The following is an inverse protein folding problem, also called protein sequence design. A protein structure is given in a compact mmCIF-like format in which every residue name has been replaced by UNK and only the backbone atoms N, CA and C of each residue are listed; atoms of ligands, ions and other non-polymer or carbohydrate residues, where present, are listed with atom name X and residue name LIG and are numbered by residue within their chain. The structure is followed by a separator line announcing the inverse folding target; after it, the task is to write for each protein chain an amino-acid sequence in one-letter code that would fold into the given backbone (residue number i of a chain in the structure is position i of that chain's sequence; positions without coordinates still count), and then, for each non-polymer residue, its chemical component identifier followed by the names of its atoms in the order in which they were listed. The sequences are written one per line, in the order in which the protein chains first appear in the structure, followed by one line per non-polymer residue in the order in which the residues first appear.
data_IF_645583795759
#
_entry.id   IF_645583795759
#
_cell.length_a   1.000
_cell.length_b   1.000
_cell.length_c   1.000
_cell.angle_alpha   90.00
_cell.angle_beta   90.00
_cell.angle_gamma   90.00
#
_symmetry.space_group_name_H-M   'P 1'
#
loop_
_entity.id
_entity.type
_entity.pdbx_description
1 polymer ?
#
# COMPACT_ATOMS: atom_id res chain seq x y z
N UNK A 1 8.44 -9.86 -17.28
CA UNK A 1 8.29 -10.01 -15.73
C UNK A 1 8.63 -8.78 -15.17
N UNK A 2 8.52 -8.44 -14.07
CA UNK A 2 8.89 -7.38 -13.32
C UNK A 2 10.51 -8.32 -12.80
N UNK A 3 11.26 -7.55 -12.53
CA UNK A 3 12.57 -7.36 -11.98
C UNK A 3 12.21 -6.77 -10.88
N UNK A 4 12.53 -7.52 -9.58
CA UNK A 4 12.16 -6.84 -7.98
C UNK A 4 14.44 -6.85 -7.71
N UNK A 5 14.47 -5.38 -6.65
CA UNK A 5 15.60 -5.79 -6.52
C UNK A 5 15.35 -4.41 -4.94
N UNK A 6 14.71 -4.88 -4.02
CA UNK A 6 14.58 -3.39 -2.69
C UNK A 6 15.89 -4.02 -1.90
N UNK A 7 17.13 -3.26 -1.66
CA UNK A 7 17.80 -3.87 -0.61
C UNK A 7 17.72 -2.75 0.98
N UNK A 8 17.12 -1.62 0.43
CA UNK A 8 16.64 -0.62 1.42
C UNK A 8 16.05 0.51 1.22
N UNK A 9 15.48 1.43 1.59
CA UNK A 9 14.55 2.45 2.32
C UNK A 9 15.18 3.69 1.53
N UNK A 10 16.20 4.00 0.42
CA UNK A 10 17.08 5.27 0.23
C UNK A 10 17.56 5.09 -1.32
N UNK A 11 17.95 3.87 -1.74
CA UNK A 11 18.19 3.42 -2.94
C UNK A 11 17.16 4.11 -4.41
N UNK A 12 17.72 4.22 -4.99
CA UNK A 12 16.81 4.54 -6.50
C UNK A 12 15.54 3.96 -6.88
N UNK A 13 14.43 4.45 -6.64
CA UNK A 13 12.80 3.84 -6.97
C UNK A 13 12.69 4.13 -8.27
N UNK A 14 12.38 2.61 -8.89
CA UNK A 14 12.27 2.78 -10.15
C UNK A 14 10.45 2.22 -10.28
N UNK A 15 9.68 1.66 -9.30
CA UNK A 15 8.66 1.27 -9.55
C UNK A 15 7.97 1.25 -8.17
N UNK A 16 6.80 1.71 -8.22
CA UNK A 16 6.30 1.90 -6.57
C UNK A 16 4.26 1.23 -7.17
N UNK A 17 4.11 0.58 -5.96
CA UNK A 17 2.42 0.48 -6.51
C UNK A 17 1.98 1.68 -5.20
N UNK A 18 1.39 2.59 -6.08
CA UNK A 18 0.69 4.09 -5.32
C UNK A 18 -0.70 3.61 -5.18
N UNK A 19 -1.46 3.40 -3.88
CA UNK A 19 -2.45 3.06 -3.75
C UNK A 19 -3.40 4.79 -4.32
N UNK A 20 -5.03 4.40 -4.20
CA UNK A 20 -5.84 5.05 -4.88
C UNK A 20 -6.90 5.62 -3.88
N UNK A 21 -7.75 6.78 -3.90
CA UNK A 21 -8.55 7.11 -3.08
C UNK A 21 -9.67 7.34 -3.89
N UNK A 22 -9.89 7.16 -4.70
CA UNK A 22 -11.02 7.97 -5.92
C UNK A 22 -12.21 7.46 -5.29
N UNK A 23 -12.41 6.78 -4.83
CA UNK A 23 -13.67 5.92 -3.95
C UNK A 23 -13.50 5.61 -2.29
N UNK A 24 -13.31 5.88 -1.79
CA UNK A 24 -12.44 5.55 -0.72
C UNK A 24 -13.94 5.37 0.44
N UNK A 25 -14.92 5.22 0.05
CA UNK A 25 -15.79 4.93 0.85
C UNK A 25 -16.16 6.17 1.76
N UNK A 26 -17.04 6.54 2.42
CA UNK A 26 -17.71 7.42 3.29
C UNK A 26 -16.69 7.60 4.65
N UNK A 27 -16.84 8.91 5.43
CA UNK A 27 -16.03 9.05 6.71
C UNK A 27 -16.76 7.62 7.67
N UNK A 28 -15.71 7.39 8.05
CA UNK A 28 -15.70 6.01 8.98
C UNK A 28 -16.79 6.78 10.31
N UNK A 29 -17.63 5.69 11.43
CA UNK A 29 -17.84 6.58 12.40
C UNK A 29 -16.60 6.27 13.16
N UNK A 30 -16.67 7.16 14.66
CA UNK A 30 -15.54 6.90 15.82
C UNK A 30 -15.74 5.43 16.02
N UNK A 31 -17.03 4.32 15.97
CA UNK A 31 -16.53 2.93 16.37
C UNK A 31 -16.55 2.20 15.15
N UNK A 32 -16.19 2.83 14.23
CA UNK A 32 -15.37 2.04 13.29
C UNK A 32 -14.03 2.21 13.00
N UNK A 33 -13.63 3.60 14.22
CA UNK A 33 -12.11 3.72 13.28
C UNK A 33 -11.55 3.31 15.42
N UNK A 34 -10.14 2.48 14.59
CA UNK A 34 -9.47 2.00 15.64
C UNK A 34 -8.21 2.97 15.71
N UNK A 35 -7.82 3.66 14.51
CA UNK A 35 -6.73 4.77 14.25
C UNK A 35 -6.87 5.58 15.21
N UNK A 36 -6.04 6.66 16.42
CA UNK A 36 -6.31 7.07 16.96
C UNK A 36 -6.10 8.71 16.36
N UNK A 37 -4.96 9.11 15.16
CA UNK A 37 -5.87 10.31 14.48
C UNK A 37 -6.91 10.30 13.86
N UNK A 38 -7.16 9.21 13.17
CA UNK A 38 -8.77 9.63 12.36
C UNK A 38 -9.37 9.91 13.46
N UNK A 39 -9.98 9.00 14.56
CA UNK A 39 -10.89 9.16 15.38
C UNK A 39 -10.32 10.71 15.93
N UNK A 40 -9.72 11.32 15.99
CA UNK A 40 -9.57 12.93 16.33
C UNK A 40 -10.18 13.60 15.30
N UNK A 41 -9.24 13.45 14.05
CA UNK A 41 -9.63 14.14 13.10
C UNK A 41 -11.41 14.18 12.89
N UNK A 42 -12.25 12.90 13.35
CA UNK A 42 -13.66 12.51 12.87
C UNK A 42 -14.01 13.46 13.86
N UNK A 43 -13.71 13.25 15.71
CA UNK A 43 -14.20 14.25 16.37
C UNK A 43 -14.41 15.67 16.04
N UNK A 44 -13.39 16.58 15.39
CA UNK A 44 -13.29 17.75 15.14
C UNK A 44 -13.40 18.35 13.62
N UNK A 45 -14.20 16.91 12.84
CA UNK A 45 -15.09 17.51 11.63
C UNK A 45 -13.72 17.97 10.80
N UNK A 46 -12.62 17.84 10.86
CA UNK A 46 -11.26 17.81 9.51
C UNK A 46 -10.84 16.32 9.30
N UNK A 47 -11.95 15.48 9.36
CA UNK A 47 -11.37 14.17 8.39
C UNK A 47 -11.58 15.07 6.85
N UNK A 48 -10.16 14.19 6.10
CA UNK A 48 -9.85 14.68 4.87
C UNK A 48 -11.28 13.74 3.98
N UNK A 49 -11.43 14.82 2.69
CA UNK A 49 -13.01 14.55 1.71
C UNK A 49 -12.05 13.72 1.09
N UNK A 50 -12.65 12.79 0.18
CA UNK A 50 -12.59 12.53 -1.28
C UNK A 50 -11.67 13.07 -2.05
N UNK A 51 -11.92 14.24 -2.55
CA UNK A 51 -11.57 14.87 -3.14
C UNK A 51 -10.17 15.25 -2.75
N UNK A 52 -10.34 15.57 -1.33
CA UNK A 52 -8.51 16.31 -1.27
C UNK A 52 -7.84 14.86 -1.15
N UNK A 53 -8.04 13.94 -0.54
CA UNK A 53 -6.90 12.68 -0.81
C UNK A 53 -6.60 12.69 -2.13
N UNK A 54 -7.84 12.66 -3.15
CA UNK A 54 -7.11 12.28 -4.62
C UNK A 54 -6.02 13.19 -4.71
N UNK A 55 -6.75 14.81 -4.76
CA UNK A 55 -5.54 15.33 -5.14
C UNK A 55 -3.87 15.26 -4.82
N UNK A 56 -4.15 14.67 -3.44
CA UNK A 56 -3.23 14.30 -2.26
C UNK A 56 -2.11 13.09 -3.34
N UNK A 57 -2.85 12.55 -3.34
CA UNK A 57 -2.44 11.12 -4.11
C UNK A 57 -1.72 11.42 -5.36
N UNK A 58 -2.68 12.54 -6.52
CA UNK A 58 -2.14 12.51 -7.68
C UNK A 58 -0.77 13.46 -7.37
N UNK A 59 -0.08 14.50 -6.58
CA UNK A 59 0.36 15.48 -6.10
C UNK A 59 1.49 14.17 -6.23
N UNK A 60 1.83 13.36 -5.43
CA UNK A 60 2.58 12.00 -5.16
C UNK A 60 2.67 11.65 -6.40
N UNK A 61 1.53 10.93 -7.48
CA UNK A 61 1.96 10.45 -8.48
C UNK A 61 2.93 11.28 -9.47
N UNK A 62 2.47 12.76 -9.41
CA UNK A 62 3.23 13.61 -10.28
C UNK A 62 4.75 13.70 -9.78
N UNK A 63 5.10 13.98 -8.75
CA UNK A 63 6.64 13.62 -8.78
C UNK A 63 7.01 12.06 -8.61
N UNK A 64 6.29 11.22 -8.73
CA UNK A 64 7.12 10.16 -9.47
C UNK A 64 7.52 10.20 -10.64
N UNK A 65 6.42 10.12 -11.23
CA UNK A 65 6.84 10.50 -13.41
C UNK A 65 8.03 11.61 -13.10
N UNK A 66 8.03 12.74 -12.60
CA UNK A 66 9.40 13.44 -12.22
C UNK A 66 10.35 13.42 -12.61
N UNK A 67 10.55 11.67 -11.82
CA UNK A 67 11.81 11.16 -11.43
C UNK A 67 11.70 9.68 -12.12
N UNK A 68 10.74 9.78 -13.36
CA UNK A 68 10.82 8.56 -14.14
C UNK A 68 10.44 7.23 -13.14
N UNK A 69 9.70 7.59 -12.12
CA UNK A 69 9.25 6.26 -11.41
C UNK A 69 8.33 5.85 -12.16
N UNK A 70 8.01 4.43 -12.30
CA UNK A 70 6.81 3.64 -12.83
C UNK A 70 5.66 3.65 -11.80
N UNK A 71 4.26 3.73 -12.16
CA UNK A 71 3.40 4.16 -11.06
C UNK A 71 2.79 3.15 -11.53
N UNK A 72 2.12 1.72 -10.65
CA UNK A 72 0.95 0.72 -10.63
C UNK A 72 0.25 1.30 -9.85
N UNK A 73 -0.87 0.91 -10.28
CA UNK A 73 -2.50 1.42 -9.04
C UNK A 73 -2.51 0.50 -9.23
N UNK A 74 -3.68 -0.41 -7.98
CA UNK A 74 -4.63 -1.13 -7.73
C UNK A 74 -5.69 -0.94 -8.46
N UNK A 75 -6.74 -1.90 -9.15
CA UNK A 75 -7.64 -1.91 -9.49
C UNK A 75 -8.54 -0.93 -8.29
N UNK A 76 -9.55 -0.93 -9.11
CA UNK A 76 -10.53 -0.16 -8.01
C UNK A 76 -11.83 -0.70 -7.38
N UNK A 77 -11.76 -0.44 -6.40
CA UNK A 77 -12.95 -1.35 -5.54
C UNK A 77 -13.94 -0.38 -4.43
N UNK A 78 -15.20 -0.87 -4.96
CA UNK A 78 -16.67 0.35 -4.75
C UNK A 78 -16.22 0.64 -2.83
N UNK A 79 -16.28 1.89 -2.84
CA UNK A 79 -16.48 2.43 -1.42
C UNK A 79 -15.05 1.41 -0.06
N UNK A 80 -14.25 1.48 -0.72
CA UNK A 80 -13.02 1.00 0.26
C UNK A 80 -11.59 1.30 -0.15
N UNK A 81 -11.97 1.79 0.79
CA UNK A 81 -10.16 2.36 1.30
C UNK A 81 -8.72 1.32 0.42
N UNK A 82 -7.87 2.11 -0.12
CA UNK A 82 -6.60 1.74 -1.17
C UNK A 82 -5.83 2.92 -0.88
N UNK A 83 -5.56 3.47 -0.15
CA UNK A 83 -4.31 4.43 0.21
C UNK A 83 -3.20 4.07 0.40
N UNK A 84 -3.24 2.64 1.26
CA UNK A 84 -2.16 2.41 2.08
C UNK A 84 -1.63 1.16 2.03
N UNK A 85 -1.62 1.20 0.29
CA UNK A 85 -0.62 -0.10 -0.24
C UNK A 85 0.88 -0.52 0.13
N UNK A 86 1.23 0.21 0.31
CA UNK A 86 2.92 -0.49 1.66
C UNK A 86 2.21 -1.35 2.79
N UNK A 87 1.36 -1.23 3.31
CA UNK A 87 0.76 -2.39 4.23
C UNK A 87 0.37 -3.83 3.50
N UNK A 88 -0.04 -3.71 2.79
CA UNK A 88 -0.62 -5.04 2.19
C UNK A 88 0.54 -5.78 1.47
N UNK A 89 1.57 -5.15 1.12
CA UNK A 89 2.64 -6.17 0.44
C UNK A 89 3.87 -5.25 0.38
N UNK A 90 4.99 -6.03 0.63
CA UNK A 90 6.21 -4.87 0.25
C UNK A 90 7.53 -6.09 -0.20
N UNK A 91 8.80 -5.69 -0.76
CA UNK A 91 9.72 -6.25 -1.47
C UNK A 91 11.17 -6.03 -0.62
N UNK A 92 11.65 -7.32 -0.49
CA UNK A 92 12.73 -7.34 -0.12
C UNK A 92 13.50 -8.29 -0.81
N UNK A 93 14.71 -7.63 -1.83
CA UNK A 93 15.70 -8.22 -2.78
C UNK A 93 15.02 -8.36 -3.94
N UNK A 94 14.85 -10.11 -4.31
CA UNK A 94 13.67 -10.13 -5.43
C UNK A 94 12.61 -10.81 -5.18
N UNK A 95 12.05 -10.46 -3.53
CA UNK A 95 10.81 -11.10 -3.17
C UNK A 95 9.88 -10.27 -2.86
N UNK A 96 8.82 -10.48 -2.92
CA UNK A 96 7.51 -9.80 -3.10
C UNK A 96 6.98 -10.75 -1.81
N UNK A 97 6.64 -9.82 -0.96
CA UNK A 97 6.31 -10.53 0.02
C UNK A 97 4.54 -9.97 0.38
N UNK A 98 3.67 -10.76 0.38
CA UNK A 98 2.56 -10.70 0.80
C UNK A 98 2.07 -10.87 2.21
N UNK A 99 1.93 -9.99 3.41
CA UNK A 99 1.44 -10.18 4.46
C UNK A 99 0.12 -10.37 4.97
N UNK A 100 -0.17 -10.94 6.11
CA UNK A 100 -1.44 -11.63 6.53
C UNK A 100 -1.91 -10.02 7.20
N UNK A 101 -2.82 -9.44 6.50
CA UNK A 101 -3.48 -7.76 6.88
C UNK A 101 -4.51 -8.38 7.60
N UNK A 102 -5.07 -7.52 8.19
CA UNK A 102 -6.62 -7.58 8.71
C UNK A 102 -7.73 -8.12 7.97
N UNK A 103 -8.59 -8.67 7.89
CA UNK A 103 -9.55 -9.80 6.91
C UNK A 103 -10.41 -8.40 6.37
N UNK A 104 -10.74 -7.23 7.10
CA UNK A 104 -11.82 -6.11 6.50
C UNK A 104 -10.77 -5.43 5.29
N UNK A 105 -9.57 -5.88 5.48
CA UNK A 105 -8.15 -5.38 4.03
C UNK A 105 -8.14 -6.39 2.68
N UNK A 106 -8.24 -7.30 3.25
CA UNK A 106 -8.09 -8.55 2.49
C UNK A 106 -8.00 -8.65 0.76
N UNK A 107 -9.14 -7.53 0.37
CA UNK A 107 -9.69 -7.35 -1.36
C UNK A 107 -8.71 -6.41 -2.04
N UNK A 108 -7.79 -5.84 -1.28
CA UNK A 108 -6.80 -4.62 -1.67
C UNK A 108 -5.85 -5.72 -2.24
N UNK A 109 -5.70 -6.77 -1.97
CA UNK A 109 -4.39 -7.88 -2.32
C UNK A 109 -5.27 -8.67 -3.98
N UNK A 110 -6.60 -8.66 -4.10
CA UNK A 110 -7.01 -8.97 -5.29
C UNK A 110 -6.50 -7.95 -6.10
N UNK A 111 -6.64 -6.67 -5.63
CA UNK A 111 -7.01 -5.54 -6.68
C UNK A 111 -5.47 -5.06 -6.78
N UNK A 112 -4.42 -5.63 -6.79
CA UNK A 112 -2.93 -5.86 -7.38
C UNK A 112 -2.58 -7.35 -7.78
N UNK A 113 -3.35 -7.94 -8.31
CA UNK A 113 -3.05 -9.37 -8.07
C UNK A 113 -2.57 -9.31 -9.86
N UNK A 114 -3.24 -8.89 -10.72
CA UNK A 114 -2.58 -8.22 -12.42
C UNK A 114 -1.28 -7.65 -12.41
N UNK A 115 -0.66 -7.43 -11.06
CA UNK A 115 1.25 -7.04 -10.71
C UNK A 115 1.75 -7.99 -10.30
N UNK A 116 1.27 -8.58 -9.69
CA UNK A 116 1.84 -9.95 -8.79
C UNK A 116 1.89 -10.85 -9.65
N UNK A 117 0.77 -11.55 -10.76
CA UNK A 117 0.94 -11.77 -11.64
C UNK A 117 2.21 -12.05 -12.83
N UNK A 118 2.64 -10.54 -12.79
CA UNK A 118 3.88 -9.77 -13.80
C UNK A 118 5.40 -9.87 -12.96
N UNK A 119 4.99 -10.70 -11.86
CA UNK A 119 6.48 -11.32 -11.14
C UNK A 119 6.73 -12.92 -11.46
N UNK A 120 7.85 -13.13 -11.34
CA UNK A 120 8.06 -14.97 -11.44
C UNK A 120 7.63 -15.28 -10.18
N UNK A 121 6.59 -16.63 -10.32
CA UNK A 121 6.24 -16.86 -9.39
C UNK A 121 7.00 -17.70 -7.96
N UNK A 122 8.06 -18.39 -8.28
CA UNK A 122 9.19 -18.25 -7.08
C UNK A 122 10.08 -17.36 -6.65
N UNK A 123 9.59 -16.09 -6.47
CA UNK A 123 9.55 -14.73 -6.62
C UNK A 123 8.31 -14.27 -5.24
N UNK A 124 7.41 -14.64 -5.27
CA UNK A 124 6.29 -14.53 -4.25
C UNK A 124 5.56 -15.77 -3.38
N UNK A 125 5.88 -14.83 -2.32
CA UNK A 125 6.01 -15.51 -0.83
C UNK A 125 4.63 -14.82 -0.17
N UNK A 126 3.74 -15.61 0.46
CA UNK A 126 2.69 -15.06 1.33
C UNK A 126 3.22 -16.27 2.98
N UNK A 127 3.14 -15.67 3.72
CA UNK A 127 3.32 -15.69 5.39
C UNK A 127 2.67 -16.91 5.17
N UNK A 128 2.98 -17.21 6.28
CA UNK A 128 2.10 -18.43 7.28
C UNK A 128 0.62 -17.79 7.62
N UNK A 129 -0.52 -18.25 7.75
CA UNK A 129 -1.33 -17.24 8.83
C UNK A 129 -1.34 -17.24 10.51
N UNK A 130 -0.25 -17.61 10.78
CA UNK A 130 -0.37 -17.54 12.33
C UNK A 130 0.96 -15.73 12.29
N UNK A 131 1.62 -16.13 11.17
CA UNK A 131 2.98 -14.54 11.10
C UNK A 131 1.44 -13.26 10.59
N UNK A 132 1.46 -11.93 11.40
CA UNK A 132 0.63 -10.86 11.06
C UNK A 132 2.36 -10.04 11.26
N UNK A 133 1.72 -9.44 10.01
CA UNK A 133 2.78 -8.69 9.54
C UNK A 133 2.27 -7.42 8.14
N UNK A 134 2.64 -5.85 8.17
CA UNK A 134 2.70 -5.20 7.76
C UNK A 134 3.23 -4.49 7.25
N UNK A 135 3.75 -4.15 5.98
CA UNK A 135 4.86 -3.79 4.92
C UNK A 135 5.44 -2.45 5.35
N UNK A 136 4.23 -1.89 5.93
CA UNK A 136 4.58 -0.39 6.58
C UNK A 136 5.60 -0.45 8.19
N UNK A 137 5.32 -1.44 8.74
CA UNK A 137 6.36 -1.93 10.05
C UNK A 137 7.66 -2.58 9.47
N UNK A 138 7.90 -2.77 8.32
CA UNK A 138 8.86 -3.36 7.69
C UNK A 138 10.14 -2.50 6.80
N UNK A 139 11.22 -1.71 7.79
CA UNK A 139 12.21 -1.45 6.62
C UNK A 139 13.39 -2.26 6.39
N UNK A 140 13.81 -2.73 5.16
CA UNK A 140 15.38 -3.03 4.93
C UNK A 140 16.28 -2.66 4.87
N UNK A 141 17.53 -2.66 5.31
CA UNK A 141 18.25 -2.19 5.35
C UNK A 141 20.25 -3.09 5.10
N UNK A 142 20.55 -2.89 3.77
CA UNK A 142 21.90 -4.12 3.78
C UNK A 142 21.02 -5.67 4.45
N UNK A 143 21.84 -6.03 5.30
CA UNK A 143 21.72 -7.63 5.76
C UNK A 143 20.79 -7.74 6.62
N UNK A 144 19.80 -6.41 7.41
CA UNK A 144 19.04 -6.40 8.39
C UNK A 144 17.46 -5.73 8.14
N UNK A 145 16.76 -6.17 8.60
CA UNK A 145 15.54 -5.78 8.51
C UNK A 145 15.06 -5.20 10.08
N UNK A 146 14.30 -3.88 10.12
CA UNK A 146 13.96 -3.36 11.43
C UNK A 146 12.16 -3.26 11.11
#
# INVERSE_FOLDING_TARGET
MLQLNVKDEVSRLRSVVLGRADDSGPVPTLEETYDPKSAKHIRQGTYPTIPDMVMEMEAVNKVFQKYDVKVYRPKLIHDYNQIFTRDIAFVIEDKFIIGNILEDRSKEIDAIEYIISKIQPGNVIRFPEEAHVEGGDVMPWGDYIF
#
